data_IF_057359552367
#
_entry.id   IF_057359552367
#
_cell.length_a   1.000
_cell.length_b   1.000
_cell.length_c   1.000
_cell.angle_alpha   90.00
_cell.angle_beta   90.00
_cell.angle_gamma   90.00
#
_symmetry.space_group_name_H-M   'P 1'
#
loop_
_entity.id
_entity.type
_entity.pdbx_description
1 polymer ?
#
# COMPACT_ATOMS: atom_id res chain seq x y z
N UNK A 1 -4.63 -16.54 1.85
CA UNK A 1 -3.20 -16.81 2.63
C UNK A 1 -3.51 -15.49 3.13
N UNK A 2 -4.35 -14.07 3.02
CA UNK A 2 -4.02 -12.59 3.16
C UNK A 2 -4.24 -12.30 5.03
N UNK A 3 -5.25 -13.04 5.50
CA UNK A 3 -6.15 -12.64 6.48
C UNK A 3 -5.42 -13.03 7.87
N UNK A 4 -4.41 -14.38 7.36
CA UNK A 4 -3.76 -15.02 8.18
C UNK A 4 -2.06 -14.57 8.96
N UNK A 5 -1.90 -13.47 7.47
CA UNK A 5 -0.51 -12.37 7.80
C UNK A 5 -0.73 -11.25 8.81
N UNK A 6 0.42 -10.99 9.85
CA UNK A 6 0.84 -10.49 10.66
C UNK A 6 0.84 -8.92 10.51
N UNK A 7 1.35 -8.80 9.36
CA UNK A 7 1.80 -7.66 8.81
C UNK A 7 1.55 -7.81 7.19
N UNK A 8 1.08 -6.61 6.72
CA UNK A 8 0.74 -6.71 5.36
C UNK A 8 0.57 -5.50 4.86
N UNK A 9 1.32 -4.52 3.84
CA UNK A 9 1.56 -3.61 3.23
C UNK A 9 0.26 -3.92 1.93
N UNK A 10 -0.40 -3.00 1.98
CA UNK A 10 -1.41 -2.91 1.18
C UNK A 10 -1.53 -1.24 0.20
N UNK A 11 -1.09 -1.53 -0.96
CA UNK A 11 -0.60 -0.18 -1.64
C UNK A 11 -2.31 0.28 -2.44
N UNK A 12 -2.11 0.96 -3.27
CA UNK A 12 -3.15 1.41 -4.07
C UNK A 12 -3.64 0.13 -4.94
N UNK A 13 -5.53 -0.24 -4.89
CA UNK A 13 -5.86 -1.42 -5.39
C UNK A 13 -6.66 -0.82 -6.39
N UNK A 14 -7.13 -2.07 -7.70
CA UNK A 14 -7.86 -2.13 -8.28
C UNK A 14 -9.28 -1.78 -7.86
N UNK A 15 -10.38 -1.38 -8.48
CA UNK A 15 -11.78 -1.22 -7.81
C UNK A 15 -12.42 -3.01 -7.29
N UNK A 16 -11.94 -3.86 -8.09
CA UNK A 16 -12.58 -5.04 -8.08
C UNK A 16 -12.09 -5.73 -7.07
N UNK A 17 -10.81 -5.61 -6.48
CA UNK A 17 -9.90 -6.15 -5.49
C UNK A 17 -10.20 -5.02 -4.52
N UNK A 18 -10.83 -4.16 -4.50
CA UNK A 18 -11.21 -3.71 -3.21
C UNK A 18 -12.13 -4.17 -2.35
N UNK A 19 -13.05 -4.55 -2.61
CA UNK A 19 -14.50 -4.89 -2.23
C UNK A 19 -14.71 -6.36 -1.67
N UNK A 20 -13.32 -7.09 -2.42
CA UNK A 20 -12.91 -8.63 -1.96
C UNK A 20 -11.95 -8.48 -0.44
N UNK A 21 -11.20 -7.55 -0.49
CA UNK A 21 -10.06 -7.18 0.12
C UNK A 21 -10.75 -6.43 1.70
N UNK A 22 -11.98 -5.55 1.22
CA UNK A 22 -12.51 -5.12 2.66
C UNK A 22 -13.11 -5.65 3.11
N UNK A 23 -14.00 -7.18 2.82
CA UNK A 23 -14.53 -7.71 3.31
C UNK A 23 -13.39 -8.92 3.77
N UNK A 24 -11.85 -9.23 3.84
CA UNK A 24 -11.43 -10.65 3.76
C UNK A 24 -10.27 -9.74 5.56
N UNK A 25 -10.48 -8.24 5.05
CA UNK A 25 -9.37 -7.40 5.98
C UNK A 25 -10.44 -6.74 6.75
N UNK A 26 -11.63 -7.20 7.10
CA UNK A 26 -12.63 -6.25 7.66
C UNK A 26 -11.92 -4.25 7.72
N UNK A 27 -11.73 -4.17 6.31
CA UNK A 27 -12.02 -3.00 6.58
C UNK A 27 -12.99 -1.31 6.16
N UNK A 28 -12.68 -0.79 6.71
CA UNK A 28 -13.50 0.10 6.65
C UNK A 28 -13.85 1.07 5.42
N UNK A 29 -14.49 1.73 5.43
CA UNK A 29 -15.00 2.84 4.14
C UNK A 29 -13.88 3.93 4.54
N UNK A 30 -13.93 4.58 5.65
CA UNK A 30 -12.81 5.27 5.68
C UNK A 30 -11.18 5.12 5.46
N UNK A 31 -11.02 3.92 6.12
CA UNK A 31 -9.73 2.91 5.17
C UNK A 31 -9.64 2.58 3.91
N UNK A 32 -10.43 2.75 3.11
CA UNK A 32 -10.98 1.87 2.14
C UNK A 32 -10.06 3.48 1.01
N UNK A 33 -10.43 4.46 1.63
CA UNK A 33 -9.73 5.68 0.90
C UNK A 33 -8.19 5.96 0.80
N UNK A 34 -7.49 5.24 2.10
CA UNK A 34 -6.26 5.54 2.05
C UNK A 34 -5.56 4.21 0.54
N UNK A 35 -6.49 3.54 0.35
CA UNK A 35 -5.90 2.38 -0.69
C UNK A 35 -6.87 2.81 -2.36
N UNK A 36 -7.08 3.36 -2.04
CA UNK A 36 -8.08 4.39 -3.53
C UNK A 36 -7.41 5.17 -4.41
N UNK A 37 -6.98 5.53 -5.42
CA UNK A 37 -6.68 6.23 -6.43
C UNK A 37 -5.24 7.07 -5.86
N UNK A 38 -4.72 6.34 -4.54
CA UNK A 38 -3.30 7.04 -3.85
C UNK A 38 -2.39 7.12 -4.58
N UNK A 39 -1.24 7.74 -4.56
CA UNK A 39 -0.10 7.78 -4.80
C UNK A 39 1.23 6.81 -4.45
N UNK A 40 1.80 5.99 -5.56
CA UNK A 40 3.07 5.62 -5.19
C UNK A 40 3.49 5.56 -3.86
N UNK A 41 3.55 4.36 -3.13
CA UNK A 41 4.22 4.53 -1.58
C UNK A 41 3.26 4.55 -0.71
N UNK A 42 1.62 4.85 -1.15
CA UNK A 42 0.72 4.84 -0.11
C UNK A 42 -0.29 3.90 -0.20
N UNK A 43 -0.66 3.82 1.48
CA UNK A 43 -1.65 2.55 1.26
C UNK A 43 -2.16 2.42 2.69
N UNK A 44 -2.06 1.23 3.27
CA UNK A 44 -2.70 0.52 4.85
C UNK A 44 -1.38 -0.24 5.15
N UNK A 45 -0.82 0.04 6.39
CA UNK A 45 -0.30 -0.79 6.67
C UNK A 45 -1.24 -1.78 8.22
N UNK A 46 -0.84 -3.02 8.06
CA UNK A 46 -1.37 -3.83 8.90
C UNK A 46 -0.37 -4.79 10.29
N UNK A 47 -0.66 -4.34 11.35
CA UNK A 47 0.24 -4.68 11.98
C UNK A 47 -0.11 -5.48 13.55
N UNK A 48 -0.37 -6.59 13.97
CA UNK A 48 -0.60 -7.32 14.98
C UNK A 48 -2.51 -7.04 15.06
N UNK A 49 -2.65 -7.11 14.00
CA UNK A 49 -4.37 -6.63 13.95
C UNK A 49 -5.04 -5.48 13.65
N UNK A 50 -3.80 -4.28 13.68
CA UNK A 50 -4.11 -2.73 13.68
C UNK A 50 -4.04 -2.40 11.94
N UNK A 51 -4.77 -2.01 11.47
CA UNK A 51 -4.77 -1.28 10.23
C UNK A 51 -4.79 0.60 10.20
N UNK A 52 -3.79 0.71 9.71
CA UNK A 52 -3.40 2.39 10.16
C UNK A 52 -2.67 3.07 8.19
N UNK A 53 -3.00 4.15 8.39
CA UNK A 53 -2.58 4.75 6.94
C UNK A 53 -0.84 4.75 6.89
N UNK A 54 -0.58 4.37 5.90
CA UNK A 54 1.20 4.56 5.51
C UNK A 54 1.34 4.87 4.60
N UNK A 55 2.72 5.34 4.72
CA UNK A 55 3.29 6.21 3.73
C UNK A 55 4.78 6.27 3.18
N UNK A 56 5.15 5.77 2.09
CA UNK A 56 6.28 5.44 2.24
C UNK A 56 6.87 6.81 1.07
N UNK A 57 7.45 7.95 0.94
CA UNK A 57 8.27 8.82 -0.10
C UNK A 57 9.54 8.34 0.23
N UNK A 58 9.67 7.99 -0.69
CA UNK A 58 11.49 7.36 -1.09
C UNK A 58 12.40 8.91 -1.59
N UNK A 59 13.46 8.94 -0.49
CA UNK A 59 14.04 9.98 -1.78
C UNK A 59 14.96 10.07 -2.59
N UNK A 60 14.46 10.63 -4.10
CA UNK A 60 14.86 10.41 -5.30
C UNK A 60 16.04 10.65 -5.81
N UNK A 61 16.70 11.53 -5.06
CA UNK A 61 17.92 12.40 -4.99
C UNK A 61 18.95 11.60 -4.77
N UNK A 62 19.01 10.39 -4.16
CA UNK A 62 19.93 9.08 -3.90
C UNK A 62 20.55 8.55 -4.66
N UNK A 63 21.93 7.78 -4.71
CA UNK A 63 22.19 6.92 -5.67
C UNK A 63 21.41 5.55 -5.20
N UNK A 64 21.04 4.82 -4.05
CA UNK A 64 20.62 3.79 -3.51
C UNK A 64 19.07 4.18 -4.63
N UNK A 65 18.27 5.46 -4.96
CA UNK A 65 16.78 5.04 -5.39
C UNK A 65 17.13 4.86 -6.94
N UNK A 66 18.62 5.53 -7.43
CA UNK A 66 18.72 5.13 -8.87
C UNK A 66 19.28 3.54 -9.20
N UNK A 67 19.80 3.67 -7.81
CA UNK A 67 19.99 2.06 -8.48
C UNK A 67 18.71 0.62 -8.28
N UNK A 68 18.36 1.22 -7.54
CA UNK A 68 16.78 0.67 -6.93
C UNK A 68 15.50 0.46 -8.02
N UNK A 69 15.07 1.68 -8.69
CA UNK A 69 14.31 2.70 -9.52
C UNK A 69 14.24 1.44 -11.27
N UNK A 70 12.95 0.99 -10.84
CA UNK A 70 12.77 0.45 -12.41
C UNK A 70 11.40 0.95 -12.90
N UNK A 71 11.31 2.65 -13.12
CA UNK A 71 10.73 3.23 -13.78
C UNK A 71 11.67 3.85 -14.64
N UNK A 72 10.66 3.69 -16.18
CA UNK A 72 11.67 4.12 -17.22
C UNK A 72 12.35 5.59 -17.18
N UNK A 73 13.17 5.95 -17.63
CA UNK A 73 13.59 7.44 -17.26
C UNK A 73 14.27 8.38 -16.24
N UNK A 74 13.84 7.38 -15.29
CA UNK A 74 14.51 8.00 -13.98
C UNK A 74 15.62 7.41 -13.26
N UNK A 75 16.46 6.92 -14.88
CA UNK A 75 18.06 5.88 -14.19
C UNK A 75 19.17 7.04 -14.45
#
# INVERSE_FOLDING_TARGET
MLANSEFLILLNQATTDRDELASLLNISENQLSYITNVGAGKGLIRCSGNLVPFENSFPKNTKLYRLMTTKPGEC
#
